data_IF_845446217398
#
_entry.id   IF_845446217398
#
_cell.length_a   1.000
_cell.length_b   1.000
_cell.length_c   1.000
_cell.angle_alpha   90.00
_cell.angle_beta   90.00
_cell.angle_gamma   90.00
#
_symmetry.space_group_name_H-M   'P 1'
#
loop_
_entity.id
_entity.type
_entity.pdbx_description
1 polymer ?
#
# COMPACT_ATOMS: atom_id res chain seq x y z
N UNK A 1 -10.67 24.39 -7.95
CA UNK A 1 -9.31 24.00 -7.18
C UNK A 1 -8.67 23.76 -8.54
N UNK A 2 -7.40 24.47 -8.68
CA UNK A 2 -6.50 24.40 -10.05
C UNK A 2 -5.87 23.39 -10.24
N UNK A 3 -6.01 22.94 -10.97
CA UNK A 3 -5.12 21.39 -11.16
C UNK A 3 -3.40 21.89 -10.96
N UNK A 4 -2.64 21.13 -10.26
CA UNK A 4 -1.68 21.11 -9.88
C UNK A 4 0.08 21.56 -11.17
N UNK A 5 0.38 22.75 -10.99
CA UNK A 5 1.07 23.01 -11.89
C UNK A 5 1.65 21.56 -12.60
N UNK A 6 2.38 20.21 -12.22
CA UNK A 6 2.54 18.91 -12.16
C UNK A 6 1.43 18.19 -12.08
N UNK A 7 0.02 18.08 -13.17
CA UNK A 7 -0.76 17.43 -13.42
C UNK A 7 0.22 16.21 -14.00
N UNK A 8 -0.19 14.79 -13.94
CA UNK A 8 -0.03 13.76 -14.66
C UNK A 8 -0.42 13.52 -16.20
N UNK A 9 0.46 13.74 -17.39
CA UNK A 9 0.57 13.47 -18.66
C UNK A 9 0.60 12.07 -18.96
N UNK A 10 0.09 12.45 -20.31
CA UNK A 10 0.00 10.80 -21.12
C UNK A 10 1.53 10.75 -20.92
N UNK A 11 2.73 11.37 -21.44
CA UNK A 11 4.09 10.80 -21.96
C UNK A 11 5.02 10.35 -20.60
N UNK A 12 4.29 10.84 -19.78
CA UNK A 12 4.99 10.70 -17.99
C UNK A 12 5.03 9.32 -17.85
N UNK A 13 4.30 7.81 -18.92
CA UNK A 13 4.04 6.74 -18.58
C UNK A 13 5.39 6.13 -19.49
N UNK A 14 5.87 6.94 -20.52
CA UNK A 14 6.01 6.86 -21.85
C UNK A 14 7.94 6.21 -21.07
N UNK A 15 8.63 7.03 -20.40
CA UNK A 15 10.27 6.47 -20.00
C UNK A 15 10.02 6.54 -18.58
N UNK A 16 11.10 5.91 -17.83
CA UNK A 16 10.95 5.63 -16.16
C UNK A 16 11.66 7.08 -15.80
N UNK A 17 10.38 7.58 -15.00
CA UNK A 17 10.78 8.75 -13.85
C UNK A 17 10.16 8.50 -13.06
N UNK A 18 10.42 9.42 -11.78
CA UNK A 18 9.39 8.73 -10.55
C UNK A 18 8.45 9.46 -9.92
N UNK A 19 7.44 9.45 -10.95
CA UNK A 19 6.16 9.90 -11.27
C UNK A 19 5.02 10.13 -9.58
N UNK A 20 5.33 8.92 -9.14
CA UNK A 20 4.75 8.57 -7.85
C UNK A 20 5.92 8.60 -6.88
N UNK A 21 5.55 9.01 -5.43
CA UNK A 21 7.21 9.11 -4.70
C UNK A 21 6.27 8.77 -3.41
N UNK A 22 6.86 7.58 -2.51
CA UNK A 22 6.48 7.63 -0.92
C UNK A 22 7.58 7.72 -0.74
N UNK A 23 7.45 8.59 0.81
CA UNK A 23 8.27 8.97 1.57
C UNK A 23 7.92 9.03 3.32
N UNK A 24 8.51 8.10 3.06
CA UNK A 24 8.80 8.10 4.80
C UNK A 24 9.86 9.11 5.74
N UNK A 25 8.85 10.02 5.98
CA UNK A 25 9.90 11.32 6.55
C UNK A 25 10.25 10.91 8.47
N UNK A 26 9.83 10.10 8.34
CA UNK A 26 10.42 9.59 9.76
C UNK A 26 10.15 8.26 10.38
N UNK A 27 10.48 7.80 10.91
CA UNK A 27 10.33 6.23 11.88
C UNK A 27 9.41 6.21 12.80
N UNK A 28 9.23 7.45 13.25
CA UNK A 28 8.54 7.65 14.97
C UNK A 28 7.29 7.45 14.36
N UNK A 29 6.56 6.67 15.28
CA UNK A 29 4.98 6.90 15.27
C UNK A 29 4.43 6.60 16.83
N UNK A 30 2.98 6.90 16.74
CA UNK A 30 2.01 7.14 18.07
C UNK A 30 1.18 5.58 18.11
N UNK A 31 1.58 4.54 16.95
CA UNK A 31 0.86 3.57 16.79
C UNK A 31 1.99 2.10 16.95
N UNK A 32 1.37 1.21 17.76
CA UNK A 32 2.28 0.20 17.60
C UNK A 32 1.33 -1.25 16.75
N UNK A 33 1.14 -0.71 15.51
CA UNK A 33 0.44 -1.48 14.78
C UNK A 33 1.07 -2.70 14.46
N UNK A 34 0.54 -4.20 14.86
CA UNK A 34 0.79 -5.85 15.11
C UNK A 34 1.12 -5.86 13.86
N UNK A 35 0.27 -5.55 12.33
CA UNK A 35 1.19 -5.55 11.38
C UNK A 35 2.04 -4.80 10.40
N UNK A 36 2.41 -4.10 11.30
CA UNK A 36 3.57 -2.33 10.63
C UNK A 36 4.90 -3.31 9.70
N UNK A 37 5.05 -3.24 8.32
CA UNK A 37 6.14 -3.03 7.99
C UNK A 37 7.09 -2.90 8.04
N UNK A 38 7.30 -1.36 8.48
CA UNK A 38 8.20 -1.15 8.69
C UNK A 38 8.65 -1.11 10.24
N UNK A 39 8.04 -1.53 11.13
CA UNK A 39 8.50 -2.04 12.67
C UNK A 39 8.51 -0.64 13.02
N UNK A 40 7.81 0.49 12.76
CA UNK A 40 7.55 1.60 13.06
C UNK A 40 7.68 1.67 14.78
N UNK A 41 8.06 2.56 15.33
CA UNK A 41 8.55 2.93 16.56
C UNK A 41 9.10 4.68 17.31
N UNK A 42 10.21 4.68 17.54
CA UNK A 42 11.16 5.61 18.01
C UNK A 42 11.62 6.02 16.55
N UNK A 43 11.92 7.59 16.41
CA UNK A 43 12.63 8.38 15.15
C UNK A 43 13.97 7.54 14.82
N UNK A 44 14.52 7.27 14.10
CA UNK A 44 15.67 6.76 13.18
C UNK A 44 16.53 7.97 13.70
N UNK A 45 17.69 7.22 14.72
CA UNK A 45 19.29 8.64 14.85
C UNK A 45 19.61 9.80 13.90
N UNK A 46 19.43 9.11 12.54
CA UNK A 46 19.82 9.29 11.28
C UNK A 46 18.96 9.91 10.49
N UNK A 47 17.59 10.47 10.68
CA UNK A 47 16.57 10.80 10.15
C UNK A 47 17.49 12.02 9.09
N UNK A 48 16.90 12.91 7.85
CA UNK A 48 17.03 13.58 7.45
C UNK A 48 17.24 15.12 8.37
N UNK A 49 17.57 16.29 8.40
CA UNK A 49 17.48 16.89 8.67
C UNK A 49 16.29 17.75 7.74
N UNK A 50 15.79 19.15 8.03
CA UNK A 50 14.50 19.94 7.77
C UNK A 50 15.21 20.51 6.58
N UNK A 51 16.52 20.84 6.56
CA UNK A 51 17.02 20.82 5.20
C UNK A 51 17.88 20.33 3.83
N UNK A 52 17.94 18.61 4.47
CA UNK A 52 18.27 18.00 4.12
C UNK A 52 16.95 17.18 3.02
N UNK A 53 16.06 17.29 3.53
CA UNK A 53 14.48 17.06 3.21
C UNK A 53 14.11 18.24 2.70
N UNK A 54 14.13 19.06 2.34
CA UNK A 54 13.90 20.19 1.11
C UNK A 54 14.84 20.29 0.34
N UNK A 55 16.24 19.91 0.34
CA UNK A 55 16.66 19.33 -0.69
C UNK A 55 16.34 18.46 -1.79
N UNK A 56 15.89 17.46 -0.70
CA UNK A 56 15.52 15.99 -1.97
C UNK A 56 14.28 16.72 -2.37
N UNK A 57 13.37 17.41 -1.75
CA UNK A 57 12.09 17.91 -2.45
C UNK A 57 12.63 18.21 -3.10
N UNK A 58 13.46 19.19 -3.86
CA UNK A 58 13.97 19.67 -4.91
C UNK A 58 14.04 18.88 -6.25
N UNK A 59 15.34 18.34 -5.75
CA UNK A 59 15.38 17.04 -6.54
C UNK A 59 14.38 16.13 -6.96
N UNK A 60 13.37 16.30 -6.48
CA UNK A 60 12.14 15.53 -6.92
C UNK A 60 11.41 16.32 -7.80
N UNK A 61 11.66 17.59 -7.79
CA UNK A 61 10.68 18.40 -8.24
C UNK A 61 12.15 18.57 -10.08
N UNK A 62 13.34 18.92 -9.99
CA UNK A 62 14.13 18.28 -10.73
C UNK A 62 13.95 17.08 -12.08
N UNK A 63 13.41 16.45 -10.99
CA UNK A 63 13.55 14.96 -11.59
C UNK A 63 11.89 14.46 -12.17
N UNK A 64 11.29 15.45 -12.29
CA UNK A 64 9.55 15.54 -12.95
C UNK A 64 8.75 14.79 -12.10
N UNK A 65 8.80 14.62 -10.98
CA UNK A 65 7.95 14.12 -9.82
C UNK A 65 6.72 15.08 -10.40
N UNK A 66 5.50 14.08 -10.25
CA UNK A 66 4.05 14.69 -10.06
C UNK A 66 3.47 14.67 -8.34
N UNK A 67 3.64 13.58 -7.90
CA UNK A 67 3.07 13.43 -6.69
C UNK A 67 3.81 12.54 -5.57
N UNK A 68 3.73 13.11 -4.39
CA UNK A 68 4.46 12.50 -3.39
C UNK A 68 3.39 12.52 -2.06
N UNK A 69 3.71 11.54 -1.58
CA UNK A 69 2.47 10.60 -0.33
C UNK A 69 3.31 10.58 0.55
N UNK A 70 3.55 11.63 2.15
CA UNK A 70 4.36 11.28 2.57
C UNK A 70 3.27 10.39 3.72
N UNK A 71 4.58 9.66 4.33
CA UNK A 71 4.42 8.78 5.16
C UNK A 71 4.87 8.93 6.46
N UNK A 72 5.20 7.52 7.29
CA UNK A 72 6.58 8.01 8.08
C UNK A 72 6.54 6.42 8.97
N UNK A 73 6.71 6.40 10.31
CA UNK A 73 5.57 5.79 11.19
C UNK A 73 4.25 7.04 10.97
N UNK A 74 4.43 7.98 11.60
CA UNK A 74 3.69 8.77 11.54
C UNK A 74 3.81 10.23 11.19
N UNK A 75 3.70 10.88 9.88
CA UNK A 75 4.54 12.07 9.43
C UNK A 75 4.45 13.21 9.87
N UNK A 76 2.93 13.22 10.47
CA UNK A 76 2.72 14.72 10.87
C UNK A 76 3.29 14.78 12.52
N UNK A 77 3.93 13.74 12.86
CA UNK A 77 4.88 13.89 14.39
C UNK A 77 6.15 14.83 14.14
N UNK A 78 6.25 14.73 12.83
CA UNK A 78 7.42 15.50 12.37
C UNK A 78 7.10 17.27 12.28
N UNK A 79 7.80 17.91 13.22
CA UNK A 79 7.41 19.70 13.55
C UNK A 79 7.03 20.61 11.78
N UNK A 80 8.10 19.91 11.28
CA UNK A 80 8.74 20.59 10.03
C UNK A 80 8.08 20.20 8.87
N UNK A 81 7.00 19.25 8.65
CA UNK A 81 5.86 18.71 8.16
C UNK A 81 5.48 19.38 6.89
N UNK A 82 4.75 20.43 8.08
CA UNK A 82 3.95 21.68 7.18
C UNK A 82 4.93 22.62 6.27
N UNK A 83 5.58 22.72 6.52
CA UNK A 83 7.43 23.14 5.38
C UNK A 83 7.81 22.61 4.41
N UNK A 84 7.81 21.28 4.42
CA UNK A 84 8.29 20.64 3.40
C UNK A 84 6.49 20.20 2.60
N UNK A 85 5.42 20.41 3.32
CA UNK A 85 4.31 20.14 2.61
C UNK A 85 4.07 21.73 1.30
N UNK A 86 4.25 22.71 2.03
CA UNK A 86 4.38 23.85 1.44
C UNK A 86 4.97 24.00 0.56
N UNK A 87 6.73 23.31 0.56
CA UNK A 87 7.35 23.84 -0.74
C UNK A 87 7.35 22.89 -1.81
N UNK A 88 6.75 21.71 -1.71
CA UNK A 88 6.35 20.89 -2.50
C UNK A 88 5.61 21.50 -3.36
N UNK A 89 4.40 21.73 -2.63
CA UNK A 89 3.14 22.02 -2.98
C UNK A 89 3.34 23.54 -4.22
N UNK A 90 4.27 24.75 -3.43
CA UNK A 90 4.21 25.76 -4.18
C UNK A 90 5.49 25.57 -5.49
N UNK A 91 6.35 24.10 -5.58
CA UNK A 91 6.56 23.94 -7.00
C UNK A 91 5.60 23.10 -8.12
N UNK A 92 4.74 22.74 -7.10
CA UNK A 92 3.30 22.66 -8.30
C UNK A 92 3.33 20.92 -7.84
N UNK A 93 4.19 20.38 -7.06
CA UNK A 93 3.52 18.96 -6.50
C UNK A 93 2.77 18.88 -5.90
N UNK A 94 1.76 17.57 -6.13
CA UNK A 94 0.19 17.03 -5.26
C UNK A 94 1.05 16.61 -4.59
N UNK A 95 0.71 17.07 -3.64
CA UNK A 95 1.34 16.40 -1.69
C UNK A 95 -0.02 15.60 -1.12
N UNK A 96 0.05 14.21 -0.69
CA UNK A 96 -1.14 13.25 -0.13
C UNK A 96 0.28 12.87 1.27
N UNK A 97 -0.66 12.59 2.23
CA UNK A 97 -0.50 11.78 2.93
C UNK A 97 -1.25 10.68 3.63
N UNK A 98 -0.47 9.41 3.84
CA UNK A 98 -1.00 8.20 5.03
C UNK A 98 -1.04 8.43 6.38
N UNK A 99 -1.83 7.65 7.59
CA UNK A 99 -1.71 7.94 8.25
C UNK A 99 -2.69 7.11 9.32
N UNK A 100 -2.42 6.59 10.37
CA UNK A 100 -3.25 5.67 11.29
C UNK A 100 -4.29 6.60 11.98
N UNK A 101 -4.19 8.03 11.95
CA UNK A 101 -5.30 9.13 12.31
C UNK A 101 -5.38 9.70 13.88
N UNK A 102 -4.63 8.60 14.68
CA UNK A 102 -4.81 9.37 16.05
C UNK A 102 -4.46 10.48 16.49
N UNK A 103 -3.57 11.29 15.54
CA UNK A 103 -3.11 12.50 15.85
C UNK A 103 -3.72 13.53 15.00
N UNK A 104 -4.78 13.01 14.65
CA UNK A 104 -5.99 14.19 13.57
C UNK A 104 -6.49 15.44 13.98
N UNK A 105 -6.08 16.22 15.07
CA UNK A 105 -7.27 17.07 15.47
C UNK A 105 -7.28 18.31 14.25
N UNK A 106 -8.64 18.76 14.62
CA UNK A 106 -8.86 19.80 13.83
C UNK A 106 -8.06 21.00 13.12
N UNK A 107 -7.55 21.36 14.53
CA UNK A 107 -6.09 22.54 14.09
C UNK A 107 -4.81 21.87 13.46
N UNK A 108 -4.81 20.59 13.38
CA UNK A 108 -3.47 19.84 12.30
C UNK A 108 -3.91 19.83 11.05
N UNK A 109 -5.83 19.18 11.04
CA UNK A 109 -5.91 19.31 9.51
C UNK A 109 -6.24 20.65 8.85
N UNK A 110 -6.17 21.61 9.68
CA UNK A 110 -6.58 23.09 9.03
C UNK A 110 -4.86 23.33 8.61
N UNK A 111 -4.69 22.88 9.37
CA UNK A 111 -2.86 23.53 9.15
C UNK A 111 -1.95 22.67 7.73
N UNK A 112 -2.31 21.38 8.14
CA UNK A 112 -2.10 20.56 6.64
C UNK A 112 -2.63 21.10 5.52
N UNK A 113 -3.76 21.46 5.31
CA UNK A 113 -4.79 22.16 4.26
C UNK A 113 -4.08 23.57 3.55
N UNK A 114 -3.73 24.15 5.03
CA UNK A 114 -3.33 25.59 4.72
C UNK A 114 -1.90 25.53 3.79
N UNK A 115 -0.89 24.14 4.55
CA UNK A 115 0.24 23.85 3.60
C UNK A 115 -0.08 23.36 2.36
N UNK A 116 -1.10 23.19 1.68
CA UNK A 116 -1.41 22.74 0.65
C UNK A 116 -1.46 21.20 0.29
N UNK A 117 -1.81 20.37 1.78
CA UNK A 117 -2.22 18.98 1.04
C UNK A 117 -3.42 18.80 0.58
N UNK A 118 -3.21 17.83 -0.45
CA UNK A 118 -4.43 17.86 -1.31
C UNK A 118 -5.57 16.50 -1.02
N UNK A 119 -4.74 15.86 -0.43
CA UNK A 119 -5.87 14.26 0.09
C UNK A 119 -5.02 13.48 1.34
N UNK A 120 -5.91 13.08 2.41
CA UNK A 120 -5.18 12.16 3.44
C UNK A 120 -6.08 11.04 3.52
N UNK A 121 -4.83 9.63 3.62
CA UNK A 121 -5.51 8.17 3.83
C UNK A 121 -5.95 8.08 5.36
N UNK A 122 -6.24 7.78 5.75
CA UNK A 122 -6.72 7.34 7.33
C UNK A 122 -6.72 5.74 6.89
N UNK A 123 -5.97 4.90 7.77
CA UNK A 123 -5.94 3.84 7.44
C UNK A 123 -6.98 3.15 8.28
N UNK A 124 -8.11 2.30 8.14
CA UNK A 124 -9.09 1.67 8.92
C UNK A 124 -9.54 0.29 8.25
N UNK A 125 -9.07 -0.62 9.51
CA UNK A 125 -8.72 -2.14 8.93
C UNK A 125 -9.89 -2.85 9.50
N UNK A 126 -10.94 -2.52 9.93
CA UNK A 126 -12.27 -3.28 9.74
C UNK A 126 -13.05 -2.26 10.59
N UNK A 127 -14.71 -3.14 11.55
CA UNK A 127 -14.97 -2.31 12.77
C UNK A 127 -14.43 -2.44 13.97
N UNK A 128 -14.43 -2.25 14.97
CA UNK A 128 -13.19 -1.85 16.13
C UNK A 128 -12.75 -2.79 16.33
N UNK A 129 -13.43 -3.77 17.24
CA UNK A 129 -12.78 -5.15 17.28
C UNK A 129 -11.60 -5.60 16.33
N UNK A 130 -11.78 -5.54 14.93
CA UNK A 130 -10.50 -5.88 14.14
C UNK A 130 -9.75 -4.85 14.18
N UNK A 131 -10.01 -3.36 13.83
CA UNK A 131 -9.53 -2.46 13.86
C UNK A 131 -8.06 -2.39 14.93
N UNK A 132 -9.04 -2.24 16.18
CA UNK A 132 -7.79 -1.97 17.06
C UNK A 132 -7.25 -3.21 17.66
N UNK A 133 -7.12 -4.27 17.30
CA UNK A 133 -6.35 -5.64 17.17
C UNK A 133 -5.39 -5.33 16.47
N UNK A 134 -5.42 -5.25 15.00
CA UNK A 134 -4.40 -5.34 13.90
C UNK A 134 -3.68 -4.00 14.33
N UNK A 135 -4.19 -2.81 15.18
CA UNK A 135 -3.30 -1.85 15.44
C UNK A 135 -2.48 -1.82 17.03
N UNK A 136 -3.07 -3.07 17.68
CA UNK A 136 -2.28 -3.15 18.78
C UNK A 136 -2.73 -1.93 19.94
N UNK A 137 -4.34 -1.18 19.51
CA UNK A 137 -4.34 -0.08 20.36
C UNK A 137 -6.08 0.11 20.67
N UNK A 138 -6.25 0.67 21.58
CA UNK A 138 -7.52 0.04 21.86
C UNK A 138 -8.00 1.85 21.59
N UNK A 139 -8.93 1.87 21.45
CA UNK A 139 -9.65 3.05 20.79
C UNK A 139 -8.96 4.15 19.58
N UNK A 140 -7.82 3.49 18.80
CA UNK A 140 -7.41 3.86 17.73
C UNK A 140 -8.73 3.77 16.23
N UNK A 141 -9.71 2.67 16.05
CA UNK A 141 -10.66 2.94 15.35
C UNK A 141 -11.73 4.01 15.82
N UNK A 142 -11.76 4.34 16.78
CA UNK A 142 -12.46 5.83 17.67
C UNK A 142 -11.74 7.02 16.84
N UNK A 143 -10.47 6.97 17.11
CA UNK A 143 -9.61 8.26 17.15
C UNK A 143 -9.36 8.07 15.18
N UNK A 144 -9.28 6.83 14.17
CA UNK A 144 -9.18 7.05 12.74
C UNK A 144 -10.59 7.55 12.44
N UNK A 145 -11.85 7.49 12.86
CA UNK A 145 -13.04 7.96 12.47
C UNK A 145 -13.12 8.64 12.60
N UNK A 146 -12.64 9.86 14.26
CA UNK A 146 -12.45 10.85 14.03
C UNK A 146 -11.46 11.73 13.73
N UNK A 147 -10.25 11.55 12.83
CA UNK A 147 -9.42 12.09 12.49
C UNK A 147 -10.39 12.26 10.52
N UNK A 148 -10.96 11.51 10.14
CA UNK A 148 -11.51 10.92 9.16
C UNK A 148 -12.43 12.31 8.72
N UNK A 149 -13.62 12.63 10.22
CA UNK A 149 -14.41 13.94 10.42
C UNK A 149 -13.23 15.26 10.57
N UNK A 150 -12.50 15.77 11.08
CA UNK A 150 -12.10 16.40 11.14
C UNK A 150 -11.01 17.06 9.66
N UNK A 151 -10.75 16.48 9.29
CA UNK A 151 -9.99 15.97 7.51
C UNK A 151 -10.88 16.55 6.87
N UNK A 152 -12.40 16.02 6.94
CA UNK A 152 -13.28 16.68 5.54
C UNK A 152 -13.79 17.86 6.14
N UNK A 153 -13.56 18.26 7.42
CA UNK A 153 -14.37 19.49 7.84
C UNK A 153 -13.26 20.67 7.67
N UNK A 154 -12.21 20.23 7.82
CA UNK A 154 -11.03 21.59 6.91
C UNK A 154 -10.81 20.96 5.54
N UNK A 155 -11.91 20.05 4.54
CA UNK A 155 -11.66 20.37 2.96
C UNK A 155 -10.97 19.02 2.71
N UNK A 156 -10.16 18.12 2.78
CA UNK A 156 -8.92 17.35 2.33
C UNK A 156 -10.13 16.90 1.93
N UNK A 157 -9.41 15.59 0.46
CA UNK A 157 -9.93 14.84 0.00
C UNK A 157 -9.22 13.61 0.94
N UNK A 158 -10.90 12.82 1.35
CA UNK A 158 -9.94 11.59 2.40
C UNK A 158 -10.22 10.08 1.95
N UNK A 159 -8.86 9.67 1.84
CA UNK A 159 -9.08 8.03 1.63
C UNK A 159 -9.22 7.61 2.37
N UNK A 160 -8.88 6.12 2.37
CA UNK A 160 -8.54 4.79 3.35
C UNK A 160 -7.80 4.11 2.84
N UNK A 161 -7.08 3.05 3.93
CA UNK A 161 -5.96 2.15 3.41
C UNK A 161 -6.47 1.04 4.22
N UNK A 162 -6.39 -0.34 3.65
CA UNK A 162 -6.59 -1.26 5.10
C UNK A 162 -5.43 -2.52 4.38
N UNK A 163 -5.03 -3.23 5.51
CA UNK A 163 -4.07 -4.41 5.79
C UNK A 163 -5.34 -5.73 6.07
N UNK A 164 -5.43 -6.50 4.62
CA UNK A 164 -6.62 -7.19 4.81
C UNK A 164 -5.57 -8.82 4.79
N UNK A 165 -6.23 -9.21 6.12
CA UNK A 165 -5.77 -10.68 6.62
C UNK A 165 -7.12 -11.53 7.01
N UNK A 166 -6.81 -12.61 7.60
CA UNK A 166 -7.55 -13.44 8.16
C UNK A 166 -8.41 -13.06 9.42
N UNK A 167 -7.74 -12.02 10.12
CA UNK A 167 -8.69 -11.40 10.97
C UNK A 167 -10.13 -10.47 10.40
N UNK A 168 -9.57 -9.82 9.40
CA UNK A 168 -10.79 -8.72 8.69
C UNK A 168 -11.40 -9.59 7.74
N UNK A 169 -11.03 -10.35 6.55
CA UNK A 169 -11.27 -10.48 5.48
C UNK A 169 -12.88 -10.86 5.62
N UNK A 170 -13.15 -11.36 6.52
CA UNK A 170 -15.05 -12.30 7.08
C UNK A 170 -15.76 -10.57 7.14
N UNK A 171 -14.98 -9.54 7.18
CA UNK A 171 -16.09 -7.78 7.65
C UNK A 171 -15.43 -7.21 6.68
N UNK A 172 -15.25 -7.29 5.19
CA UNK A 172 -15.02 -6.58 4.55
C UNK A 172 -16.18 -5.82 4.00
N UNK A 173 -17.38 -6.20 3.81
CA UNK A 173 -18.70 -5.55 4.12
C UNK A 173 -18.74 -4.79 4.87
N UNK A 174 -18.79 -4.39 6.10
CA UNK A 174 -19.04 -4.14 7.00
C UNK A 174 -18.17 -2.72 7.03
N UNK A 175 -17.04 -3.27 7.15
CA UNK A 175 -15.28 -1.65 6.64
C UNK A 175 -16.19 -1.04 5.81
N UNK A 176 -16.35 -1.74 4.47
CA UNK A 176 -17.18 -0.80 3.24
C UNK A 176 -18.06 0.46 3.43
N UNK A 177 -18.86 -0.50 3.95
CA UNK A 177 -20.37 0.60 4.82
C UNK A 177 -19.68 1.85 5.81
N UNK A 178 -18.95 1.20 6.87
CA UNK A 178 -18.08 2.05 7.71
C UNK A 178 -17.85 3.13 6.87
N UNK A 179 -16.76 3.09 6.06
CA UNK A 179 -16.06 3.91 5.21
C UNK A 179 -16.90 4.89 4.44
N UNK A 180 -17.80 4.35 3.33
CA UNK A 180 -18.53 4.88 2.43
C UNK A 180 -19.42 5.85 3.44
N UNK A 181 -20.26 5.38 4.89
CA UNK A 181 -20.56 6.54 5.61
C UNK A 181 -19.78 7.67 6.55
N UNK A 182 -18.64 7.32 6.51
CA UNK A 182 -17.69 8.06 7.35
C UNK A 182 -17.43 9.45 6.05
N UNK A 183 -17.88 8.90 4.93
CA UNK A 183 -17.81 10.38 3.52
C UNK A 183 -16.12 9.71 3.12
N UNK A 184 -15.75 8.73 3.00
CA UNK A 184 -14.29 8.52 2.09
C UNK A 184 -14.80 8.57 0.89
N UNK A 185 -13.61 9.01 0.39
CA UNK A 185 -13.66 8.73 -1.54
C UNK A 185 -13.71 7.57 -1.98
N UNK A 186 -12.17 6.98 -1.69
CA UNK A 186 -11.53 5.57 -1.91
C UNK A 186 -11.09 5.07 -1.13
N UNK A 187 -11.43 3.60 -0.63
CA UNK A 187 -11.62 2.79 -0.19
C UNK A 187 -10.14 1.75 -0.80
N UNK A 188 -8.58 1.89 0.04
CA UNK A 188 -7.97 0.49 -0.83
C UNK A 188 -7.68 -0.39 0.20
N UNK A 189 -7.88 -1.62 -0.53
CA UNK A 189 -7.65 -2.82 0.02
C UNK A 189 -6.58 -3.42 -0.43
N UNK A 190 -5.39 -3.98 0.58
CA UNK A 190 -4.05 -4.03 0.16
C UNK A 190 -4.03 -5.57 1.36
N UNK A 191 -3.14 -6.47 0.81
CA UNK A 191 -3.20 -7.37 1.20
C UNK A 191 -1.79 -7.69 2.12
N UNK A 192 -1.92 -8.30 3.36
CA UNK A 192 -0.93 -8.02 4.77
C UNK A 192 0.07 -8.66 4.05
N UNK A 193 1.17 -8.42 3.84
CA UNK A 193 2.16 -9.30 3.62
C UNK A 193 3.31 -9.62 4.66
N UNK A 194 3.76 -11.03 4.99
CA UNK A 194 4.73 -11.50 5.84
C UNK A 194 6.24 -10.39 5.98
N UNK A 195 5.90 -9.09 5.94
CA UNK A 195 7.47 -8.25 6.33
C UNK A 195 6.63 -7.47 7.93
N UNK A 196 8.22 -7.21 8.28
CA UNK A 196 7.92 -6.33 9.62
C UNK A 196 6.88 -7.12 10.85
N UNK A 197 6.76 -6.85 11.25
CA UNK A 197 5.34 -7.00 12.30
C UNK A 197 4.60 -8.54 11.90
N UNK A 198 4.25 -8.33 11.09
CA UNK A 198 3.37 -9.52 10.01
C UNK A 198 4.18 -10.67 9.74
N UNK A 199 4.93 -10.13 9.80
CA UNK A 199 6.42 -11.63 9.36
C UNK A 199 6.41 -12.62 11.20
N UNK A 200 6.08 -11.30 11.98
CA UNK A 200 5.83 -12.44 13.21
C UNK A 200 4.73 -13.12 13.29
N UNK A 201 3.90 -13.29 12.67
CA UNK A 201 2.06 -13.54 13.20
C UNK A 201 1.54 -14.36 11.18
N UNK A 202 2.22 -15.36 11.64
CA UNK A 202 1.82 -16.42 10.30
C UNK A 202 0.56 -16.32 10.39
N UNK A 203 0.07 -16.68 10.96
CA UNK A 203 -1.77 -17.05 11.29
C UNK A 203 -2.15 -15.72 11.06
N UNK A 204 -1.80 -14.90 10.77
CA UNK A 204 -2.90 -13.97 10.21
C UNK A 204 -2.63 -13.12 8.86
N UNK A 205 -1.58 -14.14 8.02
CA UNK A 205 -1.59 -14.27 7.28
C UNK A 205 -2.19 -14.68 5.79
N UNK A 206 -3.15 -14.26 4.84
CA UNK A 206 -4.03 -15.16 4.11
C UNK A 206 -3.14 -16.03 3.81
N UNK A 207 -3.88 -17.36 2.98
CA UNK A 207 -3.28 -18.22 2.30
C UNK A 207 -3.90 -17.74 0.91
N UNK A 208 -2.89 -18.91 -0.05
CA UNK A 208 -3.08 -18.23 -1.53
C UNK A 208 -4.23 -18.41 -2.24
N UNK A 209 -4.93 -19.60 -1.91
CA UNK A 209 -6.45 -19.96 -2.24
C UNK A 209 -7.31 -19.02 -1.87
N UNK A 210 -7.25 -18.30 -0.27
CA UNK A 210 -7.99 -16.79 -0.01
C UNK A 210 -8.19 -15.91 -0.77
N UNK A 211 -7.44 -16.08 -1.93
CA UNK A 211 -7.43 -14.65 -2.87
C UNK A 211 -8.89 -14.44 -3.43
N UNK A 212 -9.14 -15.87 -3.38
CA UNK A 212 -10.60 -16.01 -4.48
C UNK A 212 -11.87 -15.35 -3.59
N UNK A 213 -12.25 -15.66 -2.45
CA UNK A 213 -13.13 -14.89 -1.51
C UNK A 213 -12.75 -13.46 -1.54
N UNK A 214 -11.61 -13.23 -0.72
CA UNK A 214 -11.46 -11.23 -0.82
C UNK A 214 -11.76 -10.66 -2.08
N UNK A 215 -11.06 -11.31 -3.34
CA UNK A 215 -11.32 -10.66 -4.48
C UNK A 215 -12.79 -10.63 -5.00
N UNK A 216 -14.16 -11.60 -4.92
CA UNK A 216 -14.99 -11.95 -5.30
C UNK A 216 -15.74 -10.64 -4.06
N UNK A 217 -15.40 -10.88 -2.89
CA UNK A 217 -16.14 -10.06 -2.11
C UNK A 217 -15.93 -8.55 -2.45
N UNK A 218 -14.92 -8.13 -2.59
CA UNK A 218 -14.55 -6.81 -2.56
C UNK A 218 -15.22 -6.48 -4.39
N UNK A 219 -15.22 -6.82 -5.24
CA UNK A 219 -16.08 -6.96 -6.71
C UNK A 219 -17.55 -6.44 -6.03
N UNK A 220 -18.16 -7.34 -5.08
CA UNK A 220 -19.74 -7.28 -4.64
C UNK A 220 -19.38 -6.30 -4.21
N UNK A 221 -18.86 -5.59 -3.06
CA UNK A 221 -18.73 -3.98 -2.41
C UNK A 221 -18.75 -3.26 -3.73
N UNK A 222 -17.91 -3.42 -4.61
CA UNK A 222 -17.91 -1.99 -6.08
C UNK A 222 -18.99 -2.41 -6.69
N UNK A 223 -19.93 -3.24 -6.95
CA UNK A 223 -21.02 -3.44 -7.21
C UNK A 223 -21.68 -3.03 -6.32
N UNK A 224 -22.17 -3.31 -4.95
CA UNK A 224 -22.71 -2.38 -3.95
C UNK A 224 -22.97 -0.68 -4.12
N UNK A 225 -21.36 -0.57 -4.22
CA UNK A 225 -21.07 1.05 -3.95
C UNK A 225 -22.01 1.81 -5.16
N UNK A 226 -21.91 1.10 -6.43
CA UNK A 226 -22.61 1.82 -7.85
C UNK A 226 -23.94 1.71 -7.50
N UNK A 227 -24.34 0.99 -7.32
CA UNK A 227 -26.26 0.86 -6.87
C UNK A 227 -26.56 1.89 -5.64
N UNK A 228 -25.54 2.03 -4.95
CA UNK A 228 -25.62 2.73 -3.17
C UNK A 228 -25.85 4.13 -4.07
N UNK A 229 -24.44 4.75 -4.77
CA UNK A 229 -24.46 5.69 -5.70
C UNK A 229 -25.94 6.06 -6.71
N UNK A 230 -25.93 5.49 -7.58
CA UNK A 230 -27.47 5.65 -8.17
C UNK A 230 -28.34 5.39 -7.51
N UNK A 231 -28.64 5.09 -6.42
CA UNK A 231 -29.55 5.04 -5.71
C UNK A 231 -29.83 6.37 -4.54
N UNK A 232 -29.13 7.36 -5.05
CA UNK A 232 -29.04 8.26 -4.10
C UNK A 232 -28.60 9.62 -4.94
N UNK A 233 -28.41 9.35 -6.36
CA UNK A 233 -28.35 10.36 -7.46
C UNK A 233 -26.97 10.60 -7.77
N UNK A 234 -25.70 10.29 -6.54
CA UNK A 234 -24.60 11.00 -7.08
C UNK A 234 -24.05 10.23 -8.35
N UNK A 235 -23.54 11.23 -9.01
CA UNK A 235 -22.74 10.63 -9.84
C UNK A 235 -21.47 9.49 -9.96
N UNK A 236 -21.20 8.37 -10.88
CA UNK A 236 -20.37 7.16 -10.37
C UNK A 236 -19.21 8.15 -10.46
N UNK A 237 -18.46 9.09 -10.70
CA UNK A 237 -17.47 9.90 -10.27
C UNK A 237 -16.75 10.44 -9.21
N UNK A 238 -18.23 10.51 -8.79
CA UNK A 238 -18.10 10.87 -7.21
C UNK A 238 -18.61 10.21 -6.16
N UNK A 239 -18.71 8.89 -6.66
CA UNK A 239 -18.89 7.26 -5.59
C UNK A 239 -17.68 6.96 -4.48
N UNK A 240 -18.34 6.23 -3.76
CA UNK A 240 -17.31 5.51 -2.81
C UNK A 240 -16.87 4.58 -4.19
N UNK A 241 -15.77 4.64 -3.92
CA UNK A 241 -14.44 3.20 -4.67
C UNK A 241 -13.74 2.19 -4.11
N UNK A 242 -13.70 0.95 -4.22
CA UNK A 242 -12.81 0.34 -3.68
C UNK A 242 -11.60 0.43 -4.89
N UNK A 243 -10.61 0.25 -4.14
CA UNK A 243 -9.21 -0.32 -4.97
C UNK A 243 -8.42 -1.34 -4.90
N UNK A 244 -7.78 -2.44 -5.44
CA UNK A 244 -6.75 -2.79 -5.06
C UNK A 244 -5.43 -2.62 -4.96
N UNK A 245 -5.12 -2.59 -4.53
CA UNK A 245 -3.64 -2.20 -3.95
C UNK A 245 -2.82 -2.90 -4.72
N UNK A 246 -1.48 -2.51 -5.42
CA UNK A 246 -0.76 -3.66 -6.66
C UNK A 246 0.04 -5.02 -5.92
N UNK A 247 -0.85 -5.12 -4.92
CA UNK A 247 -0.58 -6.80 -4.00
C UNK A 247 -1.98 -7.72 -3.90
N UNK A 248 -2.62 -7.53 -4.84
CA UNK A 248 -4.39 -7.87 -4.39
C UNK A 248 -4.60 -8.14 -5.77
N UNK A 249 -5.20 -9.22 -6.47
CA UNK A 249 -6.38 -9.58 -7.65
C UNK A 249 -5.09 -10.98 -8.54
N UNK A 250 -5.23 -9.89 -9.95
CA UNK A 250 -4.29 -10.59 -11.36
C UNK A 250 -5.20 -11.54 -11.61
N UNK A 251 -5.62 -10.69 -12.70
CA UNK A 251 -6.24 -11.74 -13.97
C UNK A 251 -7.67 -12.38 -13.38
N UNK A 252 -8.50 -12.04 -12.19
CA UNK A 252 -9.49 -12.88 -12.38
C UNK A 252 -10.94 -11.91 -13.30
N UNK A 253 -11.80 -12.78 -13.11
CA UNK A 253 -13.06 -12.19 -13.73
C UNK A 253 -13.28 -10.52 -13.33
N UNK A 254 -12.71 -9.89 -12.01
CA UNK A 254 -12.94 -8.75 -11.65
C UNK A 254 -12.15 -7.65 -12.13
N UNK A 255 -10.97 -8.36 -12.59
CA UNK A 255 -9.85 -7.04 -12.94
C UNK A 255 -10.23 -5.98 -13.46
N UNK A 256 -10.94 -5.73 -14.71
CA UNK A 256 -11.58 -4.40 -14.79
C UNK A 256 -12.01 -3.54 -13.74
N UNK A 257 -13.12 -4.37 -13.01
CA UNK A 257 -14.06 -3.71 -12.39
C UNK A 257 -13.27 -2.87 -11.26
N UNK A 258 -12.58 -3.55 -10.59
CA UNK A 258 -11.55 -3.10 -9.34
C UNK A 258 -10.68 -2.12 -9.77
N UNK A 259 -9.50 -2.32 -11.12
CA UNK A 259 -8.58 -1.28 -11.22
C UNK A 259 -8.53 -0.65 -12.30
N UNK A 260 -9.99 -0.58 -12.58
CA UNK A 260 -10.19 1.20 -13.34
C UNK A 260 -10.66 1.99 -13.07
N UNK A 261 -10.46 3.28 -13.12
CA UNK A 261 -10.72 3.89 -12.37
C UNK A 261 -11.59 4.97 -12.96
N UNK A 262 -12.72 5.53 -12.44
CA UNK A 262 -13.66 6.77 -12.68
C UNK A 262 -13.48 7.34 -13.72
N UNK A 263 -13.50 7.85 -14.93
CA UNK A 263 -13.43 8.56 -16.26
C UNK A 263 -12.40 8.10 -17.14
N UNK A 264 -11.72 7.08 -16.54
CA UNK A 264 -10.59 6.34 -17.28
C UNK A 264 -10.53 5.43 -18.11
N UNK A 265 -10.25 4.74 -19.40
CA UNK A 265 -10.10 3.82 -19.97
C UNK A 265 -9.92 2.58 -19.56
N UNK A 266 -10.63 1.44 -18.99
CA UNK A 266 -10.41 -0.49 -18.84
C UNK A 266 -9.34 -0.29 -18.62
N UNK A 267 -8.81 -1.22 -17.48
CA UNK A 267 -7.60 -1.09 -16.92
C UNK A 267 -7.41 -2.72 -16.28
N UNK A 268 -6.54 -3.24 -16.38
CA UNK A 268 -5.31 -4.18 -15.69
C UNK A 268 -4.44 -4.50 -15.15
N UNK A 269 -3.70 -5.55 -14.64
CA UNK A 269 -2.32 -4.92 -14.18
C UNK A 269 -1.08 -5.23 -15.44
N UNK A 270 -0.41 -4.57 -15.44
CA UNK A 270 0.76 -3.92 -16.32
C UNK A 270 1.98 -4.28 -15.99
N UNK A 271 1.82 -4.83 -14.97
CA UNK A 271 3.28 -5.34 -14.00
C UNK A 271 3.97 -4.46 -13.19
N UNK A 272 4.99 -4.36 -12.51
CA UNK A 272 5.33 -3.72 -11.72
C UNK A 272 5.70 -2.30 -12.34
N UNK A 273 5.65 -1.44 -11.26
CA UNK A 273 6.14 0.23 -11.64
C UNK A 273 7.34 0.60 -10.95
N UNK A 274 8.09 -0.64 -10.12
CA UNK A 274 8.67 0.19 -8.50
C UNK A 274 10.12 0.72 -9.84
N UNK A 275 10.47 1.30 -9.43
CA UNK A 275 11.78 2.19 -9.97
C UNK A 275 11.34 2.37 -11.65
N UNK A 276 10.06 2.40 -12.13
CA UNK A 276 9.67 2.70 -13.16
C UNK A 276 9.19 4.22 -13.03
N UNK A 277 8.28 4.00 -12.82
CA UNK A 277 7.33 4.97 -12.05
C UNK A 277 6.97 5.42 -10.73
N UNK A 278 7.31 4.72 -9.59
CA UNK A 278 7.29 4.70 -7.97
C UNK A 278 8.66 4.59 -7.22
N UNK A 279 8.84 5.64 -6.80
CA UNK A 279 10.24 5.62 -5.93
C UNK A 279 9.93 5.67 -4.18
N UNK A 280 10.35 4.95 -3.25
CA UNK A 280 10.52 4.85 -2.10
C UNK A 280 11.27 5.79 -1.50
N UNK A 281 11.39 6.55 -0.69
CA UNK A 281 12.43 7.22 0.43
C UNK A 281 12.01 6.73 1.80
N UNK A 282 13.23 5.99 2.26
CA UNK A 282 13.24 6.19 4.07
C UNK A 282 13.88 7.13 4.75
N UNK A 283 13.36 7.40 5.44
CA UNK A 283 13.74 9.00 6.55
C UNK A 283 15.31 9.08 6.73
N UNK A 284 15.73 8.22 6.74
CA UNK A 284 16.96 8.15 6.71
C UNK A 284 18.01 8.75 5.51
N UNK A 285 16.95 8.88 4.24
CA UNK A 285 17.58 9.10 2.84
C UNK A 285 17.62 7.98 1.63
N UNK A 286 17.64 6.42 2.09
CA UNK A 286 17.80 5.72 1.81
C UNK A 286 16.77 5.79 0.18
N UNK A 287 17.32 4.87 -0.50
CA UNK A 287 15.92 5.31 -1.68
C UNK A 287 16.02 3.84 -2.29
N UNK A 288 14.51 3.44 -2.54
CA UNK A 288 14.52 2.52 -3.21
C UNK A 288 13.20 1.97 -3.96
N UNK A 289 13.21 0.98 -5.22
CA UNK A 289 12.82 1.73 -6.16
C UNK A 289 10.82 1.19 -5.89
N UNK A 290 10.62 1.23 -4.58
CA UNK A 290 9.07 1.25 -4.11
C UNK A 290 9.64 0.85 -2.27
N UNK A 291 8.76 1.59 -1.90
CA UNK A 291 8.91 2.06 -0.33
C UNK A 291 8.26 0.38 0.31
N UNK A 292 7.43 -0.33 -0.10
CA UNK A 292 7.14 -1.73 0.49
C UNK A 292 8.08 -3.02 0.07
N UNK A 293 8.89 -2.34 -0.70
CA UNK A 293 10.15 -3.85 -1.13
C UNK A 293 11.29 -3.79 0.55
N UNK A 294 11.59 -4.90 0.82
CA UNK A 294 12.35 -4.76 1.92
C UNK A 294 13.82 -4.00 1.77
N UNK A 295 14.34 -3.35 2.37
CA UNK A 295 15.63 -2.98 2.55
C UNK A 295 16.36 -2.84 2.05
N UNK A 296 17.00 -4.04 2.93
CA UNK A 296 18.33 -4.51 2.18
C UNK A 296 18.62 -5.61 0.52
N UNK A 297 17.98 -5.98 0.10
CA UNK A 297 17.83 -5.90 -1.79
C UNK A 297 17.63 -5.34 -2.24
N UNK A 298 17.14 -4.16 -2.30
CA UNK A 298 16.33 -3.03 -2.83
C UNK A 298 16.86 -1.97 -2.57
N UNK A 299 17.93 -1.07 -1.86
CA UNK A 299 18.46 0.02 -1.76
C UNK A 299 19.53 0.27 -2.52
N UNK A 300 19.07 1.47 -3.64
CA UNK A 300 19.73 1.60 -4.26
C UNK A 300 21.31 2.86 -4.43
N UNK A 301 20.58 3.77 -3.10
CA UNK A 301 21.78 4.07 -2.56
C UNK A 301 20.97 5.17 -1.58
N UNK A 302 21.95 6.10 -0.78
CA UNK A 302 21.15 7.21 0.38
C UNK A 302 21.77 8.57 -0.62
N UNK A 303 21.03 9.34 -0.27
CA UNK A 303 20.26 10.97 -1.21
C UNK A 303 21.88 12.05 -0.25
N UNK A 304 22.21 11.61 1.08
CA UNK A 304 23.50 11.43 2.06
C UNK A 304 24.50 11.69 1.12
N UNK A 305 24.92 10.81 0.33
CA UNK A 305 25.84 10.07 -0.12
C UNK A 305 25.98 10.25 -1.38
N UNK A 306 25.39 10.17 -2.59
CA UNK A 306 24.82 10.23 -3.75
C UNK A 306 23.73 11.57 -4.19
N UNK A 307 23.56 11.81 -5.79
CA UNK A 307 22.70 12.55 -6.09
C UNK A 307 21.32 11.85 -6.32
N UNK A 308 20.44 12.66 -5.88
CA UNK A 308 18.82 11.29 -6.36
C UNK A 308 19.11 11.37 -7.65
N UNK A 309 19.07 11.82 -8.86
CA UNK A 309 19.00 11.25 -9.79
C UNK A 309 20.12 10.24 -10.39
N UNK A 310 21.43 10.15 -10.31
CA UNK A 310 21.76 9.30 -10.03
C UNK A 310 21.99 7.76 -9.23
N UNK A 311 21.05 8.05 -8.37
CA UNK A 311 20.51 7.00 -8.16
C UNK A 311 19.38 6.00 -8.38
N UNK A 312 18.56 7.16 -9.19
CA UNK A 312 17.17 6.89 -9.67
C UNK A 312 17.89 6.44 -11.26
N UNK A 313 18.52 6.78 -11.79
CA UNK A 313 19.18 6.53 -13.51
C UNK A 313 20.22 5.28 -13.23
N UNK A 314 20.98 4.91 -12.28
CA UNK A 314 22.18 4.06 -12.40
C UNK A 314 21.84 2.75 -11.63
N UNK A 315 21.09 2.78 -10.49
CA UNK A 315 21.26 1.83 -9.54
C UNK A 315 20.53 0.65 -10.18
N UNK A 316 20.48 -0.55 -10.38
CA UNK A 316 20.38 -1.52 -11.13
C UNK A 316 19.13 -2.04 -9.72
N UNK A 317 19.31 -2.31 -8.05
CA UNK A 317 18.38 -2.42 -6.83
C UNK A 317 16.86 -1.72 -7.32
N UNK A 318 17.28 -0.45 -8.21
CA UNK A 318 16.11 0.53 -8.67
C UNK A 318 15.87 0.25 -9.97
N UNK A 319 16.72 -0.37 -10.73
CA UNK A 319 16.29 -0.15 -12.48
C UNK A 319 15.33 -1.83 -13.04
N UNK A 320 15.36 -2.86 -11.58
CA UNK A 320 15.45 -4.38 -12.01
C UNK A 320 13.58 -4.57 -12.36
N UNK A 321 12.67 -3.36 -12.14
CA UNK A 321 11.47 -3.80 -13.11
C UNK A 321 11.56 -3.39 -14.46
N UNK A 322 12.72 -2.29 -14.67
CA UNK A 322 12.36 -1.37 -15.86
C UNK A 322 12.43 -2.74 -17.54
N UNK A 323 13.56 -3.33 -17.59
CA UNK A 323 13.65 -4.23 -18.10
C UNK A 323 13.41 -5.49 -18.11
N UNK A 324 12.18 -6.22 -16.66
CA UNK A 324 12.01 -6.98 -16.85
C UNK A 324 11.20 -8.05 -18.04
N UNK A 325 11.68 -9.02 -18.02
CA UNK A 325 11.75 -10.06 -18.80
C UNK A 325 10.65 -11.10 -18.61
N UNK A 326 10.53 -12.25 -19.16
CA UNK A 326 10.00 -13.26 -18.61
C UNK A 326 11.08 -14.65 -18.46
N UNK A 327 12.23 -14.07 -18.70
CA UNK A 327 13.49 -14.72 -18.07
C UNK A 327 13.86 -14.84 -16.45
N UNK A 328 12.73 -14.04 -15.88
CA UNK A 328 13.27 -13.65 -14.23
C UNK A 328 12.23 -14.84 -14.00
N UNK A 329 11.18 -15.52 -14.28
CA UNK A 329 10.10 -16.17 -14.53
C UNK A 329 10.56 -17.59 -13.32
N UNK A 330 9.69 -18.03 -12.75
CA UNK A 330 9.69 -19.59 -12.56
C UNK A 330 8.50 -20.29 -11.44
N UNK A 331 8.38 -21.10 -11.24
CA UNK A 331 7.29 -21.96 -10.59
C UNK A 331 6.37 -21.81 -11.80
N UNK A 332 4.73 -21.50 -10.66
CA UNK A 332 3.47 -21.43 -11.65
C UNK A 332 3.78 -20.27 -13.07
N UNK A 333 4.33 -19.02 -12.41
CA UNK A 333 4.24 -17.93 -13.31
C UNK A 333 5.10 -18.01 -14.84
N UNK A 334 6.29 -18.76 -14.77
CA UNK A 334 6.94 -19.62 -15.52
C UNK A 334 6.01 -19.71 -17.20
N UNK A 335 5.04 -20.48 -16.96
CA UNK A 335 4.19 -21.15 -18.16
C UNK A 335 2.69 -20.24 -18.17
N UNK A 336 2.87 -19.42 -17.11
CA UNK A 336 1.64 -18.83 -17.16
C UNK A 336 1.10 -17.94 -18.48
N UNK A 337 -0.25 -18.09 -18.81
CA UNK A 337 -0.97 -17.54 -19.99
C UNK A 337 -0.51 -15.74 -19.97
N UNK A 338 -0.54 -14.93 -19.06
CA UNK A 338 -0.29 -13.75 -18.93
C UNK A 338 1.18 -13.68 -18.68
N UNK A 339 2.16 -14.03 -18.25
CA UNK A 339 3.44 -14.22 -18.17
C UNK A 339 4.10 -12.86 -18.89
N UNK A 340 3.89 -12.88 -20.09
CA UNK A 340 4.27 -11.46 -20.49
C UNK A 340 3.89 -10.24 -20.24
N UNK A 341 2.78 -9.50 -19.85
CA UNK A 341 2.48 -8.83 -19.58
C UNK A 341 2.27 -8.16 -17.62
N UNK A 342 2.07 -9.75 -17.03
CA UNK A 342 2.30 -9.54 -15.39
C UNK A 342 3.40 -9.71 -14.78
N UNK A 343 4.32 -10.65 -15.84
CA UNK A 343 5.52 -10.53 -15.34
C UNK A 343 5.81 -10.79 -13.79
N UNK A 344 4.96 -11.76 -13.15
CA UNK A 344 4.56 -12.61 -11.39
C UNK A 344 4.07 -11.65 -10.67
N UNK A 345 3.16 -10.20 -10.85
CA UNK A 345 2.34 -9.86 -10.13
C UNK A 345 3.19 -8.49 -9.28
N UNK A 346 2.47 -8.36 -8.35
CA UNK A 346 3.97 -7.72 -7.22
C UNK A 346 5.18 -8.04 -6.67
N UNK A 347 6.03 -7.48 -6.92
CA UNK A 347 7.40 -7.97 -6.38
C UNK A 347 7.62 -8.04 -4.77
N UNK A 348 6.99 -6.79 -3.98
CA UNK A 348 7.12 -7.34 -2.43
C UNK A 348 6.60 -8.38 -2.13
N UNK A 349 4.95 -8.55 -2.36
CA UNK A 349 4.61 -9.76 -2.35
C UNK A 349 5.53 -11.15 -2.55
N UNK A 350 5.75 -11.62 -3.94
CA UNK A 350 6.51 -12.46 -4.07
C UNK A 350 8.13 -12.25 -3.00
N UNK A 351 8.36 -11.34 -3.06
CA UNK A 351 9.60 -11.58 -2.45
C UNK A 351 9.39 -11.61 -0.55
N UNK A 352 8.66 -11.24 -0.29
CA UNK A 352 8.75 -11.13 1.24
C UNK A 352 7.73 -12.47 1.73
N UNK A 353 7.14 -13.01 0.55
CA UNK A 353 6.53 -14.23 1.22
C UNK A 353 7.39 -15.20 0.95
N UNK A 354 7.94 -15.55 -0.37
CA UNK A 354 9.28 -16.78 -0.85
C UNK A 354 10.66 -16.22 -1.09
N UNK A 355 10.93 -15.01 -0.84
CA UNK A 355 12.49 -14.64 -0.69
C UNK A 355 12.95 -14.56 -1.61
N UNK A 356 12.17 -14.39 -2.93
CA UNK A 356 12.92 -14.41 -4.62
C UNK A 356 11.55 -13.73 -5.13
N UNK A 357 11.57 -12.76 -6.28
CA UNK A 357 10.62 -12.42 -7.67
C UNK A 357 9.96 -13.71 -8.51
N UNK A 358 9.40 -13.10 -9.13
CA UNK A 358 9.26 -13.84 -10.67
C UNK A 358 8.31 -14.88 -10.52
N UNK A 359 7.72 -15.38 -9.38
CA UNK A 359 6.64 -16.23 -8.56
C UNK A 359 5.26 -16.12 -7.38
N UNK A 360 4.88 -15.23 -7.98
CA UNK A 360 3.37 -14.67 -6.35
C UNK A 360 2.81 -15.59 -6.61
N UNK A 361 2.50 -16.58 -5.65
CA UNK A 361 1.59 -17.06 -4.97
C UNK A 361 0.14 -16.28 -4.82
N UNK A 362 0.09 -15.28 -4.34
CA UNK A 362 -1.09 -14.60 -3.88
C UNK A 362 -1.77 -14.49 -5.33
N UNK A 363 -2.35 -14.96 -6.15
CA UNK A 363 -2.31 -14.66 -7.43
C UNK A 363 -4.22 -15.09 -7.60
N UNK A 364 -5.09 -14.78 -7.96
CA UNK A 364 -6.41 -14.62 -8.81
C UNK A 364 -6.69 -16.05 -9.61
N UNK A 365 -5.83 -15.74 -11.02
CA UNK A 365 -5.41 -16.54 -11.90
C UNK A 365 -5.21 -17.58 -11.49
N UNK A 366 -3.85 -18.01 -11.01
CA UNK A 366 -3.09 -18.71 -10.20
C UNK A 366 -4.06 -19.55 -9.36
N UNK A 367 -4.53 -19.59 -8.16
CA UNK A 367 -5.49 -20.12 -7.39
C UNK A 367 -6.92 -20.76 -7.99
N UNK A 368 -7.08 -19.93 -9.29
CA UNK A 368 -8.65 -20.66 -10.17
C UNK A 368 -7.78 -21.58 -10.82
N UNK A 369 -7.13 -21.27 -11.30
CA UNK A 369 -6.38 -22.90 -12.17
C UNK A 369 -5.54 -23.93 -11.25
N UNK A 370 -5.26 -23.60 -10.14
CA UNK A 370 -5.03 -24.76 -8.83
C UNK A 370 -6.73 -25.42 -8.57
N UNK A 371 -7.65 -24.70 -7.99
CA UNK A 371 -9.32 -24.91 -8.00
C UNK A 371 -9.87 -25.96 -9.27
N UNK A 372 -8.84 -25.69 -10.11
CA UNK A 372 -9.82 -26.39 -11.50
C UNK A 372 -8.70 -28.10 -11.64
N UNK A 373 -8.19 -27.49 -10.71
CA UNK A 373 -7.06 -29.08 -10.54
C UNK A 373 -7.20 -29.85 -9.32
N UNK A 374 -8.20 -29.24 -8.42
CA UNK A 374 -8.74 -30.09 -7.37
C UNK A 374 -7.46 -29.82 -5.84
N UNK A 375 -6.62 -28.75 -6.63
CA UNK A 375 -5.39 -28.76 -5.53
C UNK A 375 -5.87 -26.91 -5.02
N UNK A 376 -5.18 -27.07 -3.82
CA UNK A 376 -5.16 -25.51 -3.68
C UNK A 376 -3.54 -25.31 -3.02
N UNK A 377 -2.83 -24.15 -2.59
CA UNK A 377 -1.56 -23.56 -2.19
C UNK A 377 -1.72 -23.33 -0.94
N UNK A 378 -0.87 -23.45 0.03
CA UNK A 378 -0.79 -22.98 1.25
C UNK A 378 0.59 -22.45 1.41
N UNK A 379 1.03 -20.89 2.13
CA UNK A 379 2.45 -21.02 2.53
C UNK A 379 2.48 -21.26 4.04
N UNK A 380 3.54 -21.96 3.97
CA UNK A 380 4.12 -22.53 5.20
C UNK A 380 5.47 -21.72 5.60
N UNK A 381 5.70 -21.29 7.06
CA UNK A 381 6.91 -20.26 7.55
C UNK A 381 8.26 -21.67 7.95
N UNK A 382 9.34 -21.24 6.97
CA UNK A 382 10.60 -21.84 7.14
C UNK A 382 11.79 -21.19 8.05
N UNK A 383 11.54 -20.03 7.64
CA UNK A 383 12.33 -18.90 8.41
C UNK A 383 12.26 -17.79 9.39
N UNK A 384 12.14 -17.40 10.00
CA UNK A 384 11.51 -16.00 10.87
C UNK A 384 11.87 -15.12 10.54
N UNK A 385 11.64 -14.02 10.31
CA UNK A 385 11.91 -12.82 10.11
C UNK A 385 13.52 -11.91 11.19
N UNK A 386 14.71 -11.72 11.00
CA UNK A 386 15.67 -11.22 11.88
C UNK A 386 15.05 -10.17 12.94
N UNK A 387 14.02 -9.40 12.90
CA UNK A 387 13.67 -8.31 13.74
C UNK A 387 13.67 -7.00 12.97
N UNK A 388 14.28 -6.46 12.14
CA UNK A 388 14.70 -5.32 11.82
C UNK A 388 13.13 -4.25 10.94
N UNK A 389 13.71 -3.64 10.75
CA UNK A 389 12.94 -2.19 9.73
C UNK A 389 12.32 -3.11 8.14
N UNK A 390 11.71 -3.32 7.99
CA UNK A 390 11.72 -4.01 6.64
C UNK A 390 12.38 -4.96 6.36
N UNK A 391 11.96 -5.97 7.52
CA UNK A 391 12.10 -7.50 7.37
C UNK A 391 11.28 -8.44 6.98
N UNK A 392 11.87 -9.67 6.84
CA UNK A 392 10.90 -10.39 6.12
C UNK A 392 10.72 -11.84 6.42
N UNK A 393 10.31 -12.96 6.66
CA UNK A 393 10.24 -14.23 7.19
C UNK A 393 10.41 -14.87 5.81
N UNK A 394 10.86 -16.24 5.70
CA UNK A 394 10.63 -17.17 4.13
C UNK A 394 9.52 -17.94 4.34
N UNK A 395 8.84 -18.24 3.58
CA UNK A 395 8.10 -19.02 3.82
C UNK A 395 8.38 -19.97 2.27
N UNK A 396 7.85 -21.52 2.21
CA UNK A 396 7.95 -22.52 1.55
C UNK A 396 6.10 -22.48 0.89
N UNK A 397 6.17 -22.60 -0.38
CA UNK A 397 4.46 -23.14 -0.97
C UNK A 397 4.49 -24.62 -1.05
N UNK A 398 3.29 -24.73 0.08
CA UNK A 398 2.89 -26.35 -0.05
C UNK A 398 2.09 -26.70 -1.02
N UNK A 399 1.29 -27.19 -1.54
CA UNK A 399 0.56 -27.97 -2.31
C UNK A 399 -0.27 -29.21 -1.97
N UNK A 400 -1.77 -28.96 -1.65
CA UNK A 400 -2.53 -29.94 -0.95
C UNK A 400 -3.65 -30.35 -1.73
N UNK A 401 -4.66 -31.60 -1.37
CA UNK A 401 -6.24 -31.36 -2.35
C UNK A 401 -7.37 -29.98 -1.79
N UNK A 402 -8.20 -29.73 -2.85
CA UNK A 402 -8.60 -28.35 -2.58
C UNK A 402 -9.31 -28.85 -0.85
N UNK A 403 -9.82 -29.67 -0.86
CA UNK A 403 -11.37 -30.19 0.24
C UNK A 403 -10.43 -30.99 1.78
N UNK A 404 -8.97 -30.38 1.16
CA UNK A 404 -8.05 -30.43 2.69
C UNK A 404 -8.72 -29.93 3.82
N UNK A 405 -9.11 -30.06 4.96
CA UNK A 405 -9.41 -29.41 6.38
C UNK A 405 -8.27 -27.89 6.44
N UNK A 406 -8.91 -26.79 6.52
CA UNK A 406 -8.35 -25.55 6.62
C UNK A 406 -7.93 -25.61 8.01
N UNK A 407 -6.75 -24.99 7.62
CA UNK A 407 -5.34 -24.63 8.78
C UNK A 407 -6.47 -24.09 10.02
N UNK A 408 -6.22 -25.08 11.68
CA UNK A 408 -7.11 -24.92 12.53
C UNK A 408 -7.59 -23.47 12.29
N UNK A 409 -8.54 -23.28 12.75
CA UNK A 409 -9.28 -21.88 12.73
C UNK A 409 -9.77 -21.27 14.11
N UNK A 410 -9.78 -20.64 14.69
CA UNK A 410 -9.72 -19.16 14.21
C UNK A 410 -8.36 -18.69 15.10
N UNK A 411 -8.10 -17.60 14.53
CA UNK A 411 -7.06 -16.63 15.58
C UNK A 411 -8.49 -15.77 15.94
N UNK A 412 -8.83 -15.83 17.01
CA UNK A 412 -9.88 -14.81 17.64
C UNK A 412 -9.37 -13.52 17.62
N UNK A 413 -10.02 -12.69 17.33
CA UNK A 413 -9.25 -11.25 17.73
C UNK A 413 -8.64 -11.15 19.04
N UNK A 414 -7.80 -10.94 19.52
CA UNK A 414 -7.46 -10.70 21.15
C UNK A 414 -8.02 -9.46 21.79
N UNK A 415 -8.90 -10.03 22.35
CA UNK A 415 -9.39 -8.52 23.02
C UNK A 415 -8.47 -8.16 24.21
N UNK A 416 -8.12 -7.03 23.64
CA UNK A 416 -7.04 -5.52 23.93
C UNK A 416 -7.78 -5.78 25.32
N UNK A 417 -6.75 -5.41 26.61
CA UNK A 417 -7.50 -5.73 27.87
C UNK A 417 -7.49 -3.56 27.65
N UNK A 418 -8.53 -3.08 28.00
CA UNK A 418 -8.66 -1.77 28.25
C UNK A 418 -7.82 -0.69 28.63
#
# INVERSE_FOLDING_TARGET
MNSPARALRPDDLRQPRPIYVVWETTLRCDHECAHCGSRAGDARPDELSTEELLEVADALVRLGSREVTLIGGEAYLRGDCYRLIEHMTKAGIRVTMQTGGRGLTQDRCRKLREAGLAAIGVSVDGPEAAHDTLRASPGSHAAALKGIRNAREAGLLVTSNSQINRLNKDVLRETAELLADAGVAVWRAQMTAPMGRAADRPDWLLEPYMVLEVIDTLADIQRWAQRRAADRGIPWERAFHVRLGNNLGYFGPHEQLLRTRPGSPDSYWQGCSAGKFVMGIESDGTIKGCPSLPTAPYTGGNVKTAALADIWNEAPEIAFARDRGTSELWGFCKSCYYAEVCRAGCSFTAHSAIGKRGNNPFCYYRATQMKRKGLRERVVLRQAAPGDPYDFGQYEIVEEPWDSAPPRAAVRLPVLAG
#
